data_IF_803671610611
#
_entry.id   IF_803671610611
#
_cell.length_a   1.000
_cell.length_b   1.000
_cell.length_c   1.000
_cell.angle_alpha   90.00
_cell.angle_beta   90.00
_cell.angle_gamma   90.00
#
_symmetry.space_group_name_H-M   'P 1'
#
loop_
_entity.id
_entity.type
_entity.pdbx_description
1 polymer ?
#
# COMPACT_ATOMS: atom_id res chain seq x y z
N UNK A 1 2.82 -10.84 -8.95
CA UNK A 1 2.32 -9.64 -8.09
C UNK A 1 1.71 -8.61 -8.79
N UNK A 2 0.45 -8.42 -9.14
CA UNK A 2 -0.61 -7.52 -10.14
C UNK A 2 0.45 -6.24 -9.99
N UNK A 3 1.21 -5.50 -11.25
CA UNK A 3 1.80 -4.29 -10.93
C UNK A 3 1.07 -3.29 -11.58
N UNK A 4 -0.05 -3.69 -12.24
CA UNK A 4 -1.30 -2.57 -12.81
C UNK A 4 -2.21 -2.38 -11.81
N UNK A 5 -2.64 -3.55 -10.82
CA UNK A 5 -3.08 -3.33 -9.78
C UNK A 5 -2.54 -2.00 -8.30
N UNK A 6 -1.11 -2.42 -8.36
CA UNK A 6 -0.46 -1.45 -7.37
C UNK A 6 -0.56 -0.33 -7.73
N UNK A 7 0.35 0.11 -9.00
CA UNK A 7 -0.25 1.30 -9.49
C UNK A 7 -1.21 2.45 -9.94
N UNK A 8 -2.34 1.34 -10.20
CA UNK A 8 -3.56 2.13 -9.97
C UNK A 8 -4.13 2.74 -8.56
N UNK A 9 -3.65 1.44 -7.42
CA UNK A 9 -4.13 1.94 -6.29
C UNK A 9 -3.50 3.06 -5.83
N UNK A 10 -1.88 2.90 -6.18
CA UNK A 10 -1.22 4.15 -5.59
C UNK A 10 -1.57 5.99 -6.21
N UNK A 11 -1.78 5.86 -7.39
CA UNK A 11 -2.67 6.87 -7.98
C UNK A 11 -4.03 6.96 -7.68
N UNK A 12 -5.16 6.12 -7.10
CA UNK A 12 -6.70 6.29 -7.51
C UNK A 12 -7.15 5.95 -5.98
N UNK A 13 -5.95 5.55 -5.01
CA UNK A 13 -6.06 5.16 -3.69
C UNK A 13 -6.73 6.36 -2.74
N UNK A 14 -6.26 7.53 -2.83
CA UNK A 14 -6.30 8.87 -1.88
C UNK A 14 -7.37 9.56 -2.21
N UNK A 15 -8.37 10.15 -1.94
CA UNK A 15 -9.29 11.05 -1.99
C UNK A 15 -8.72 12.08 -2.31
N UNK A 16 -7.57 12.95 -1.40
CA UNK A 16 -7.21 13.84 -2.14
C UNK A 16 -6.00 13.97 -2.35
N UNK A 17 -5.59 14.44 -3.81
CA UNK A 17 -3.93 14.51 -4.04
C UNK A 17 -3.85 16.15 -3.76
N UNK A 18 -2.52 15.92 -2.67
CA UNK A 18 -1.89 17.60 -2.53
C UNK A 18 -0.83 17.87 -2.89
N UNK A 19 -0.88 18.85 -3.71
CA UNK A 19 0.30 19.30 -4.33
C UNK A 19 1.21 20.12 -3.28
N UNK A 20 2.51 20.12 -3.43
CA UNK A 20 3.13 20.61 -2.46
C UNK A 20 3.47 22.75 -2.75
N UNK A 21 2.84 22.67 -3.99
CA UNK A 21 3.32 23.98 -4.64
C UNK A 21 2.75 25.24 -3.37
N UNK A 22 3.54 26.53 -3.25
CA UNK A 22 3.31 27.37 -2.37
C UNK A 22 2.28 28.55 -2.92
N UNK A 23 1.29 27.99 -3.67
CA UNK A 23 0.26 28.58 -3.99
C UNK A 23 -0.95 29.33 -2.60
N UNK A 24 -0.87 30.77 -3.42
CA UNK A 24 -2.11 31.22 -2.03
C UNK A 24 -3.05 30.86 -1.29
N UNK A 25 -3.69 30.97 0.14
CA UNK A 25 -4.92 30.12 0.44
C UNK A 25 -5.95 30.81 -0.39
N UNK A 26 -6.76 29.79 -0.71
CA UNK A 26 -8.18 30.05 -1.85
C UNK A 26 -9.32 30.24 -0.68
N UNK A 27 -10.50 30.86 -0.80
CA UNK A 27 -11.07 31.22 0.38
C UNK A 27 -12.07 29.97 0.63
N UNK A 28 -12.50 29.91 2.11
CA UNK A 28 -13.05 28.61 2.15
C UNK A 28 -14.63 28.52 1.61
N UNK A 29 -15.37 29.54 1.10
CA UNK A 29 -16.67 29.41 0.33
C UNK A 29 -16.29 29.06 -1.31
N UNK A 30 -15.22 28.92 -1.80
CA UNK A 30 -14.90 29.09 -2.88
C UNK A 30 -14.07 27.38 -3.13
N UNK A 31 -13.63 27.17 -1.79
CA UNK A 31 -14.07 25.59 -2.05
C UNK A 31 -14.77 24.56 -1.85
N UNK A 32 -15.49 25.02 -1.06
CA UNK A 32 -16.33 23.62 -1.23
C UNK A 32 -17.65 23.09 -2.15
N UNK A 33 -17.27 24.75 -2.80
CA UNK A 33 -18.30 24.70 -4.26
C UNK A 33 -17.03 24.05 -5.25
N UNK A 34 -15.90 24.03 -5.61
CA UNK A 34 -15.04 23.53 -6.24
C UNK A 34 -14.88 21.96 -5.90
N UNK A 35 -14.86 21.64 -4.68
CA UNK A 35 -14.74 20.47 -4.12
C UNK A 35 -15.93 19.77 -4.28
N UNK A 36 -17.09 19.91 -4.58
CA UNK A 36 -18.68 19.23 -5.10
C UNK A 36 -18.95 19.17 -6.51
N UNK A 37 -18.10 20.40 -7.51
CA UNK A 37 -17.67 20.76 -8.67
C UNK A 37 -16.90 19.02 -8.99
N UNK A 38 -15.83 19.43 -7.97
CA UNK A 38 -15.10 17.82 -8.25
C UNK A 38 -14.71 16.39 -8.47
N UNK A 39 -16.21 16.64 -7.20
CA UNK A 39 -16.50 15.05 -6.86
C UNK A 39 -17.76 14.45 -7.47
N UNK A 40 -18.34 15.57 -8.43
CA UNK A 40 -19.19 15.30 -9.90
C UNK A 40 -18.67 14.87 -11.40
N UNK A 41 -17.18 14.81 -11.50
CA UNK A 41 -16.60 14.76 -12.26
C UNK A 41 -16.11 13.78 -12.12
N UNK A 42 -16.52 12.45 -12.50
CA UNK A 42 -16.13 10.92 -12.13
C UNK A 42 -14.52 10.60 -12.85
N UNK A 43 -13.35 10.90 -12.54
CA UNK A 43 -12.25 9.58 -12.91
C UNK A 43 -10.81 10.50 -12.20
N UNK A 44 -11.18 10.77 -10.61
CA UNK A 44 -9.26 11.08 -10.21
C UNK A 44 -9.44 11.21 -8.80
N UNK A 45 -8.69 11.41 -8.31
CA UNK A 45 -8.08 12.11 -7.05
C UNK A 45 -8.90 13.93 -7.24
N UNK A 46 -9.06 14.14 -5.85
CA UNK A 46 -9.17 15.57 -5.91
C UNK A 46 -8.17 16.06 -5.54
N UNK A 47 -7.77 17.40 -6.34
CA UNK A 47 -6.52 18.23 -6.28
C UNK A 47 -7.18 18.96 -5.36
N UNK A 48 -5.34 19.80 -4.27
CA UNK A 48 -5.76 20.58 -3.53
C UNK A 48 -4.40 20.98 -3.12
N UNK A 49 -3.77 22.16 -2.52
CA UNK A 49 -2.80 22.44 -2.16
C UNK A 49 -2.40 22.60 -0.59
N UNK A 50 -1.35 22.54 -0.63
CA UNK A 50 -0.61 22.53 0.88
C UNK A 50 -1.70 23.54 1.84
N UNK A 51 -1.82 24.47 1.24
CA UNK A 51 -2.32 25.65 2.29
C UNK A 51 -4.00 24.93 2.80
N UNK A 52 -4.31 24.46 1.46
CA UNK A 52 -5.66 24.54 1.56
C UNK A 52 -5.71 23.34 2.61
N UNK A 53 -5.36 21.86 2.22
CA UNK A 53 -4.79 20.82 3.21
C UNK A 53 -4.97 21.22 5.05
N UNK A 54 -3.70 22.37 5.24
CA UNK A 54 -4.03 22.61 6.66
C UNK A 54 -5.11 23.26 7.02
N UNK A 55 -5.59 24.48 6.06
CA UNK A 55 -7.24 24.68 5.97
C UNK A 55 -8.36 23.39 6.60
N UNK A 56 -8.06 22.43 5.87
CA UNK A 56 -9.09 21.45 5.45
C UNK A 56 -8.98 21.00 7.07
N UNK A 57 -7.48 20.19 7.84
CA UNK A 57 -7.33 20.25 8.82
C UNK A 57 -7.91 20.42 10.03
N UNK A 58 -7.30 22.16 10.17
CA UNK A 58 -7.82 22.93 10.68
C UNK A 58 -9.04 22.99 11.13
N UNK A 59 -10.29 22.81 10.18
CA UNK A 59 -11.92 22.63 10.22
C UNK A 59 -12.41 21.70 10.78
N UNK A 60 -11.65 20.35 10.54
CA UNK A 60 -11.87 19.11 11.29
C UNK A 60 -11.31 19.01 12.79
N UNK A 61 -9.97 19.84 12.83
CA UNK A 61 -9.31 19.64 14.75
C UNK A 61 -10.30 20.67 15.39
N UNK A 62 -11.23 21.93 14.97
CA UNK A 62 -11.81 22.43 15.56
C UNK A 62 -13.10 22.00 15.86
N UNK A 63 -13.68 21.61 15.13
CA UNK A 63 -14.63 20.40 15.55
C UNK A 63 -14.88 19.54 16.32
N UNK A 64 -13.25 18.89 16.74
CA UNK A 64 -13.11 17.75 17.32
C UNK A 64 -12.20 17.99 18.42
N UNK A 65 -12.53 19.47 18.70
CA UNK A 65 -11.65 20.00 19.91
C UNK A 65 -12.37 19.19 20.97
N UNK A 66 -12.27 18.04 21.97
CA UNK A 66 -11.86 17.93 22.78
C UNK A 66 -11.01 18.88 24.04
N UNK A 67 -10.52 18.64 25.53
CA UNK A 67 -10.44 19.57 26.50
C UNK A 67 -9.14 19.70 26.30
N UNK A 68 -8.16 19.90 25.18
CA UNK A 68 -6.71 19.37 25.17
C UNK A 68 -5.99 20.51 25.25
N UNK A 69 -5.32 20.77 26.31
CA UNK A 69 -4.56 22.71 25.52
C UNK A 69 -3.72 22.70 24.62
N UNK A 70 -4.08 24.44 24.21
CA UNK A 70 -3.91 24.74 22.93
C UNK A 70 -1.95 24.47 22.79
N UNK A 71 -2.02 23.72 21.79
CA UNK A 71 -0.33 23.81 21.07
C UNK A 71 -0.41 22.11 20.62
N UNK A 72 -1.21 21.86 21.18
CA UNK A 72 -1.07 19.92 20.39
C UNK A 72 -2.63 19.31 20.11
N UNK A 73 -2.62 18.63 18.83
CA UNK A 73 -3.37 18.23 18.50
C UNK A 73 -3.94 16.45 19.05
N UNK A 74 -5.00 16.31 18.83
CA UNK A 74 -5.66 14.75 19.44
C UNK A 74 -5.80 13.74 18.14
N UNK A 75 -4.66 12.70 18.71
CA UNK A 75 -4.46 12.31 17.91
C UNK A 75 -5.22 11.24 16.91
N UNK A 76 -6.51 10.99 17.99
CA UNK A 76 -7.64 10.72 17.15
C UNK A 76 -8.64 11.37 15.96
N UNK A 77 -8.10 12.96 15.61
CA UNK A 77 -7.78 13.44 14.29
C UNK A 77 -7.67 13.21 13.19
N UNK A 78 -6.17 11.85 13.49
CA UNK A 78 -5.64 11.43 12.63
C UNK A 78 -6.34 10.06 11.96
N UNK A 79 -6.99 9.44 12.71
CA UNK A 79 -7.84 8.23 12.60
C UNK A 79 -9.04 8.91 11.39
N UNK A 80 -9.45 9.82 11.47
CA UNK A 80 -10.62 10.45 11.06
C UNK A 80 -10.14 10.87 9.73
N UNK A 81 -9.17 11.57 9.50
CA UNK A 81 -8.35 11.95 8.28
C UNK A 81 -7.81 11.07 7.14
N UNK A 82 -6.96 9.94 8.21
CA UNK A 82 -7.16 8.70 7.46
C UNK A 82 -8.25 8.00 6.83
N UNK A 83 -9.64 8.07 7.29
CA UNK A 83 -10.59 7.46 6.56
C UNK A 83 -11.15 7.92 6.13
N UNK A 84 -10.94 9.17 5.61
CA UNK A 84 -11.89 10.45 4.67
C UNK A 84 -10.68 10.66 3.75
N UNK A 85 -9.12 10.02 3.72
CA UNK A 85 -8.15 10.05 2.66
C UNK A 85 -8.30 8.60 2.21
N UNK A 86 -8.47 7.24 3.13
CA UNK A 86 -9.08 6.37 2.36
C UNK A 86 -10.40 5.63 2.10
N UNK A 87 -11.42 6.75 1.79
CA UNK A 87 -12.52 6.65 1.09
C UNK A 87 -12.60 5.40 0.06
N UNK A 88 -11.62 5.75 -0.92
CA UNK A 88 -11.62 4.78 -1.80
C UNK A 88 -11.06 3.47 -2.36
N UNK A 89 -10.26 2.89 -1.10
CA UNK A 89 -9.78 1.64 -0.91
C UNK A 89 -10.70 0.61 -1.64
N UNK A 90 -11.93 1.19 -0.31
CA UNK A 90 -12.82 -0.27 -0.62
C UNK A 90 -13.06 -0.85 -1.90
N UNK A 91 -13.48 0.44 -2.75
CA UNK A 91 -14.18 0.61 -4.27
C UNK A 91 -13.07 -0.29 -4.98
N UNK A 92 -11.57 0.51 -5.13
CA UNK A 92 -10.92 -0.10 -5.52
C UNK A 92 -10.59 -1.92 -5.32
N UNK A 93 -10.15 -2.00 -4.54
CA UNK A 93 -9.84 -3.73 -4.45
C UNK A 93 -11.34 -4.56 -4.75
N UNK A 94 -12.14 -3.79 -4.71
CA UNK A 94 -13.68 -5.40 -4.64
C UNK A 94 -13.80 -4.94 -6.50
N UNK A 95 -13.45 -3.85 -7.47
CA UNK A 95 -13.59 -3.67 -9.15
C UNK A 95 -12.57 -5.13 -9.14
N UNK A 96 -10.77 -5.22 -8.32
CA UNK A 96 -9.94 -5.72 -8.81
C UNK A 96 -10.05 -7.14 -8.50
N UNK A 97 -10.76 -7.59 -7.01
CA UNK A 97 -11.49 -8.73 -7.02
C UNK A 97 -12.09 -9.35 -8.19
N UNK A 98 -12.97 -7.99 -8.37
CA UNK A 98 -14.51 -9.14 -9.35
C UNK A 98 -13.22 -9.22 -10.69
N UNK A 99 -12.42 -8.30 -11.56
CA UNK A 99 -12.28 -8.71 -12.22
C UNK A 99 -11.02 -9.67 -12.61
N UNK A 100 -10.28 -10.23 -11.71
CA UNK A 100 -9.20 -11.46 -11.19
C UNK A 100 -10.40 -12.86 -11.44
N UNK A 101 -11.71 -12.71 -10.76
CA UNK A 101 -12.63 -13.48 -10.15
C UNK A 101 -13.31 -13.98 -11.72
N UNK A 102 -13.51 -13.00 -12.41
CA UNK A 102 -13.86 -12.81 -13.71
C UNK A 102 -12.65 -13.73 -14.58
N UNK A 103 -11.78 -13.12 -14.60
CA UNK A 103 -10.53 -14.00 -15.84
C UNK A 103 -10.49 -15.22 -14.90
N UNK A 104 -10.43 -15.57 -14.05
CA UNK A 104 -10.00 -16.95 -13.35
C UNK A 104 -11.90 -17.79 -14.11
N UNK A 105 -12.17 -17.63 -14.42
CA UNK A 105 -13.58 -17.96 -14.86
C UNK A 105 -13.97 -18.22 -16.04
N UNK A 106 -12.73 -17.18 -16.89
CA UNK A 106 -12.86 -17.58 -18.27
C UNK A 106 -11.99 -18.86 -18.88
N UNK A 107 -10.72 -18.88 -18.13
CA UNK A 107 -10.16 -20.20 -17.96
C UNK A 107 -10.56 -21.36 -17.85
N UNK A 108 -11.57 -22.21 -18.14
CA UNK A 108 -12.22 -23.50 -18.57
C UNK A 108 -11.96 -23.91 -17.74
N UNK A 109 -12.09 -24.20 -16.19
CA UNK A 109 -11.93 -24.77 -15.01
C UNK A 109 -13.08 -24.57 -14.65
N UNK A 110 -14.00 -24.78 -15.02
CA UNK A 110 -15.45 -24.91 -14.37
C UNK A 110 -16.16 -24.75 -13.22
N UNK A 111 -15.60 -23.43 -13.01
CA UNK A 111 -16.13 -23.32 -11.15
C UNK A 111 -17.50 -22.92 -11.07
N UNK A 112 -18.27 -23.85 -10.16
CA UNK A 112 -19.66 -24.09 -9.94
C UNK A 112 -20.32 -22.14 -9.47
N UNK A 113 -20.79 -21.70 -10.55
CA UNK A 113 -21.53 -20.55 -9.83
C UNK A 113 -21.65 -20.00 -8.37
N UNK A 114 -22.52 -20.89 -7.96
CA UNK A 114 -22.33 -21.21 -6.36
C UNK A 114 -21.14 -20.46 -5.66
N UNK A 115 -19.99 -21.08 -5.72
CA UNK A 115 -18.83 -21.39 -5.43
C UNK A 115 -18.09 -19.63 -5.12
N UNK A 116 -18.03 -19.44 -6.33
CA UNK A 116 -17.69 -17.70 -6.51
C UNK A 116 -17.86 -16.61 -5.93
N UNK A 117 -19.50 -16.67 -5.36
CA UNK A 117 -20.45 -15.82 -4.94
C UNK A 117 -20.22 -16.00 -3.28
N UNK A 118 -20.18 -16.86 -2.80
CA UNK A 118 -19.68 -17.36 -1.33
C UNK A 118 -18.12 -17.28 -1.45
N UNK A 119 -17.33 -17.41 -1.99
CA UNK A 119 -15.94 -16.56 -2.26
C UNK A 119 -15.61 -15.33 -2.47
N UNK A 120 -16.53 -14.62 -2.93
CA UNK A 120 -16.27 -12.79 -2.95
C UNK A 120 -17.11 -12.56 -1.49
N UNK A 121 -18.53 -13.10 -1.33
CA UNK A 121 -18.99 -12.57 0.29
C UNK A 121 -18.22 -12.42 1.15
N UNK A 122 -17.08 -13.94 1.43
CA UNK A 122 -16.05 -13.83 2.32
C UNK A 122 -15.38 -13.11 1.99
N UNK A 123 -14.77 -12.91 1.35
CA UNK A 123 -13.06 -12.05 0.91
C UNK A 123 -13.78 -10.73 1.29
N UNK A 124 -14.93 -10.25 1.22
CA UNK A 124 -15.60 -8.55 1.42
C UNK A 124 -15.25 -8.95 2.72
N UNK A 125 -16.00 -10.45 3.20
CA UNK A 125 -16.34 -10.00 5.23
C UNK A 125 -14.79 -9.88 5.79
N UNK A 126 -13.39 -10.74 4.95
CA UNK A 126 -11.98 -10.63 5.40
C UNK A 126 -11.34 -9.29 5.44
N UNK A 127 -11.76 -8.60 4.07
CA UNK A 127 -11.18 -7.04 3.52
C UNK A 127 -12.06 -6.07 4.70
N UNK A 128 -13.00 -6.25 4.68
CA UNK A 128 -13.31 -5.08 6.04
C UNK A 128 -12.88 -5.77 7.37
N UNK A 129 -12.81 -6.73 8.02
CA UNK A 129 -11.91 -6.71 9.03
C UNK A 129 -10.51 -6.57 9.07
N UNK A 130 -9.92 -6.90 7.96
CA UNK A 130 -8.18 -6.13 8.03
C UNK A 130 -8.08 -4.66 8.09
N UNK A 131 -9.45 -4.17 7.22
CA UNK A 131 -9.30 -2.19 6.76
C UNK A 131 -9.64 -1.98 8.08
N UNK A 132 -10.83 -3.16 9.29
CA UNK A 132 -10.42 -1.96 10.33
C UNK A 132 -9.89 -2.44 11.31
N UNK A 133 -8.76 -3.94 11.60
CA UNK A 133 -7.47 -3.88 12.16
C UNK A 133 -6.46 -2.89 11.66
N UNK A 134 -5.95 -2.63 10.44
CA UNK A 134 -5.62 -1.22 9.71
C UNK A 134 -5.76 0.13 10.71
N UNK A 135 -6.92 0.30 10.99
CA UNK A 135 -7.22 1.31 11.58
C UNK A 135 -6.86 1.35 13.13
N UNK A 136 -6.82 0.22 13.41
CA UNK A 136 -6.26 0.33 14.75
C UNK A 136 -4.69 0.36 15.20
N UNK A 137 -4.10 0.04 13.80
CA UNK A 137 -2.52 0.20 13.89
C UNK A 137 -2.13 1.59 13.94
N UNK A 138 -2.85 2.12 12.61
CA UNK A 138 -3.26 3.60 12.52
C UNK A 138 -3.04 4.24 13.53
N UNK A 139 -3.99 4.07 14.58
CA UNK A 139 -4.42 4.57 16.04
C UNK A 139 -3.10 4.66 16.76
N UNK A 140 -2.32 3.51 16.80
CA UNK A 140 -1.31 3.26 17.85
C UNK A 140 -0.45 3.83 16.94
N UNK A 141 0.38 4.18 15.85
CA UNK A 141 1.32 4.73 15.29
C UNK A 141 1.25 6.10 15.11
N UNK A 142 0.18 6.27 15.21
CA UNK A 142 -0.09 7.91 15.20
C UNK A 142 0.21 8.61 16.62
N UNK A 143 0.09 7.86 17.46
CA UNK A 143 0.06 8.37 19.35
C UNK A 143 1.70 8.06 19.18
N UNK A 144 2.33 7.13 18.93
CA UNK A 144 3.91 6.43 18.71
C UNK A 144 4.72 7.95 17.97
N UNK A 145 4.22 8.56 17.05
CA UNK A 145 5.07 9.17 16.01
C UNK A 145 4.86 11.05 16.25
N UNK A 146 3.61 10.72 16.73
CA UNK A 146 3.09 12.40 17.31
C UNK A 146 3.94 12.81 18.80
N UNK A 147 4.34 11.66 19.78
CA UNK A 147 5.57 11.36 20.61
C UNK A 147 6.94 11.41 20.29
N UNK A 148 7.06 11.26 18.84
CA UNK A 148 8.23 11.02 18.56
C UNK A 148 8.66 12.75 17.91
N UNK A 149 8.16 12.65 16.97
CA UNK A 149 7.68 14.13 16.28
C UNK A 149 7.72 15.31 16.74
N UNK A 150 6.90 15.40 17.93
CA UNK A 150 6.82 16.68 19.05
C UNK A 150 8.35 16.78 19.93
N UNK A 151 9.41 15.71 20.09
CA UNK A 151 10.25 15.72 21.15
C UNK A 151 11.63 15.91 19.95
N UNK A 152 11.55 15.56 18.64
CA UNK A 152 12.74 15.61 17.97
C UNK A 152 12.98 16.81 17.09
N UNK A 153 11.75 17.49 16.31
CA UNK A 153 11.17 18.27 16.26
C UNK A 153 11.65 19.65 17.39
N UNK A 154 10.99 19.97 18.93
CA UNK A 154 11.57 20.67 19.63
C UNK A 154 13.14 20.71 20.01
N UNK A 155 13.30 19.21 19.67
CA UNK A 155 14.97 19.08 19.92
C UNK A 155 15.96 20.20 19.00
N UNK A 156 15.84 19.44 17.66
CA UNK A 156 16.62 20.56 16.42
C UNK A 156 16.39 21.72 16.51
N UNK A 157 15.02 22.33 16.61
CA UNK A 157 14.60 23.84 16.94
C UNK A 157 15.29 24.44 17.77
N UNK A 158 15.67 23.53 19.07
CA UNK A 158 16.30 24.02 20.32
C UNK A 158 17.91 24.25 19.82
N UNK A 159 18.57 22.99 19.05
CA UNK A 159 19.99 23.16 18.80
C UNK A 159 20.15 24.24 17.56
N UNK A 160 19.41 24.05 16.62
CA UNK A 160 19.74 25.78 15.61
C UNK A 160 20.27 26.68 16.34
N UNK A 161 19.18 26.94 17.59
CA UNK A 161 18.92 28.25 18.20
C UNK A 161 20.34 28.46 19.35
N UNK A 162 20.54 27.13 19.74
CA UNK A 162 21.51 27.09 20.70
C UNK A 162 23.14 27.53 20.08
N UNK A 163 22.89 27.10 18.90
CA UNK A 163 24.06 27.05 17.67
C UNK A 163 24.43 28.51 17.73
N UNK A 164 23.61 28.99 17.07
CA UNK A 164 23.32 30.51 16.46
C UNK A 164 23.32 31.37 17.26
N UNK A 165 22.87 31.25 19.18
CA UNK A 165 23.35 32.22 20.29
C UNK A 165 24.38 31.75 21.06
N UNK A 166 25.31 30.83 20.49
CA UNK A 166 26.74 30.70 20.97
C UNK A 166 27.90 31.28 20.02
N UNK A 167 28.40 32.05 21.13
CA UNK A 167 29.74 32.97 20.47
C UNK A 167 30.98 32.17 21.03
N UNK A 168 31.38 32.81 20.05
CA UNK A 168 32.89 31.53 19.82
C UNK A 168 34.26 32.89 20.10
N UNK A 169 34.68 32.97 21.80
CA UNK A 169 35.83 33.81 21.77
C UNK A 169 37.20 33.52 21.51
N UNK A 170 37.84 34.85 21.30
CA UNK A 170 39.49 33.59 21.29
C UNK A 170 39.93 34.51 22.57
N UNK A 171 40.39 33.15 22.93
CA UNK A 171 41.40 33.52 24.89
C UNK A 171 42.64 34.26 24.99
N UNK A 172 42.58 35.35 24.73
CA UNK A 172 43.46 36.27 24.81
C UNK A 172 44.73 35.68 25.88
N UNK A 173 45.72 35.36 25.29
CA UNK A 173 47.21 34.78 25.88
C UNK A 173 47.61 33.62 25.67
N UNK A 174 46.91 32.83 24.67
CA UNK A 174 47.42 31.69 24.27
C UNK A 174 47.56 31.66 22.84
N UNK A 175 48.40 30.56 22.46
CA UNK A 175 49.54 30.95 21.02
C UNK A 175 48.72 29.72 20.37
N UNK A 176 47.35 28.99 20.90
CA UNK A 176 46.89 28.03 19.84
C UNK A 176 45.48 28.50 19.18
N UNK A 177 44.93 27.69 18.98
CA UNK A 177 43.28 28.05 18.55
C UNK A 177 42.29 27.57 19.57
N UNK A 178 42.80 28.05 20.58
CA UNK A 178 41.62 27.77 21.28
C UNK A 178 40.51 28.83 21.75
N UNK A 179 39.38 28.24 21.34
CA UNK A 179 38.26 29.14 21.29
C UNK A 179 37.74 28.78 22.78
N UNK A 180 36.83 29.78 23.75
CA UNK A 180 35.98 29.53 24.02
C UNK A 180 34.57 30.07 23.60
N UNK A 181 33.45 28.58 24.29
CA UNK A 181 32.00 28.67 23.58
C UNK A 181 31.22 29.57 24.93
N UNK A 182 30.44 30.98 24.34
CA UNK A 182 29.58 31.59 25.09
C UNK A 182 28.59 31.62 25.04
N UNK A 183 27.60 31.32 25.65
CA UNK A 183 26.04 31.31 25.47
C UNK A 183 25.40 31.97 26.11
N UNK A 184 24.58 32.91 25.36
CA UNK A 184 23.45 33.97 25.65
C UNK A 184 22.00 33.56 26.03
N UNK A 185 22.22 32.85 27.18
CA UNK A 185 20.77 32.20 28.33
C UNK A 185 19.63 33.16 27.28
N UNK A 186 19.24 34.42 27.51
CA UNK A 186 18.08 35.52 27.15
C UNK A 186 18.00 35.44 25.64
N UNK A 187 19.18 35.62 25.28
CA UNK A 187 18.98 35.53 23.48
C UNK A 187 18.35 34.22 23.63
N UNK A 188 18.99 33.17 23.54
CA UNK A 188 18.32 31.44 22.97
C UNK A 188 16.91 31.68 23.30
N UNK A 189 16.40 32.03 24.85
CA UNK A 189 15.17 32.33 25.67
C UNK A 189 14.17 33.12 24.41
N UNK A 190 14.59 34.40 23.92
CA UNK A 190 14.07 35.14 23.21
C UNK A 190 13.38 34.61 21.87
N UNK A 191 14.60 34.55 21.59
CA UNK A 191 14.41 33.36 19.86
C UNK A 191 13.51 32.22 19.98
N UNK A 192 13.50 31.62 21.65
CA UNK A 192 13.24 30.55 20.92
C UNK A 192 11.55 30.90 21.20
N UNK A 193 11.23 31.69 22.42
CA UNK A 193 9.64 31.64 22.03
C UNK A 193 9.14 32.96 21.44
N UNK A 194 10.07 33.68 20.36
CA UNK A 194 9.44 34.32 19.00
C UNK A 194 8.84 33.38 17.97
N UNK A 195 9.58 32.36 18.05
CA UNK A 195 9.30 31.19 16.91
C UNK A 195 8.26 30.10 17.26
N UNK A 196 7.65 30.17 18.52
CA UNK A 196 7.02 29.49 19.38
C UNK A 196 5.36 30.43 17.93
N UNK A 197 5.19 29.83 16.96
CA UNK A 197 4.39 30.87 16.23
C UNK A 197 2.65 30.88 16.76
N UNK A 198 2.06 32.50 16.88
CA UNK A 198 1.32 32.91 17.99
C UNK A 198 0.09 32.06 17.06
N UNK A 199 0.36 31.85 15.61
CA UNK A 199 -1.23 30.79 15.41
C UNK A 199 -0.53 28.92 15.71
N UNK A 200 -0.87 28.80 16.90
CA UNK A 200 -0.56 27.30 17.39
C UNK A 200 -1.31 26.32 16.63
N UNK A 201 -2.52 26.82 16.67
CA UNK A 201 -3.43 25.92 15.31
C UNK A 201 -2.75 25.48 14.27
N UNK A 202 -2.35 27.11 13.02
CA UNK A 202 -1.96 26.48 11.72
C UNK A 202 -0.72 25.46 12.05
N UNK A 203 0.35 25.74 13.12
CA UNK A 203 1.29 24.95 13.40
C UNK A 203 1.07 23.18 13.77
N UNK A 204 -0.04 23.39 14.38
CA UNK A 204 -0.40 21.60 14.90
C UNK A 204 -0.81 21.26 13.38
N UNK A 205 -2.10 21.97 12.54
CA UNK A 205 -2.91 21.47 11.68
C UNK A 205 -1.44 21.27 10.24
N UNK A 206 -0.60 21.61 10.40
CA UNK A 206 0.30 21.66 9.65
C UNK A 206 0.81 20.23 10.16
N UNK A 207 1.98 20.01 11.48
CA UNK A 207 2.08 18.88 11.94
C UNK A 207 1.41 17.54 11.95
N UNK A 208 -0.09 17.78 11.96
CA UNK A 208 -1.02 16.97 11.89
C UNK A 208 -1.20 15.77 10.36
N UNK A 209 -0.97 17.56 9.12
CA UNK A 209 -0.59 17.17 8.23
C UNK A 209 0.42 16.19 7.40
N UNK A 210 1.56 16.45 8.09
CA UNK A 210 2.94 15.55 7.94
C UNK A 210 2.48 14.25 8.93
N UNK A 211 2.26 14.01 9.73
CA UNK A 211 1.87 13.18 10.44
C UNK A 211 0.63 11.85 9.16
N UNK A 212 -0.33 12.40 9.25
CA UNK A 212 -0.98 11.64 8.22
C UNK A 212 -0.69 11.35 6.58
N UNK A 213 0.41 12.28 6.02
CA UNK A 213 1.18 11.16 4.94
C UNK A 213 1.96 10.56 5.28
N UNK A 214 3.09 10.43 6.46
CA UNK A 214 3.97 9.17 6.90
C UNK A 214 3.38 8.06 7.02
N UNK A 215 2.28 8.27 7.86
CA UNK A 215 1.15 7.62 8.15
C UNK A 215 0.68 6.49 6.55
N UNK A 216 -0.05 7.40 6.06
CA UNK A 216 -0.66 7.01 4.93
C UNK A 216 -0.19 6.44 4.01
N UNK A 217 1.83 6.54 3.84
CA UNK A 217 2.51 6.10 2.72
C UNK A 217 2.73 4.90 3.29
N UNK A 218 2.89 4.19 4.95
CA UNK A 218 3.01 2.97 5.41
C UNK A 218 2.28 2.15 4.98
N UNK A 219 0.72 2.89 5.70
CA UNK A 219 -0.70 1.66 5.37
C UNK A 219 -0.95 1.29 4.20
N UNK A 220 -0.98 2.28 2.99
CA UNK A 220 -1.12 1.92 1.40
C UNK A 220 -0.45 1.14 1.26
N UNK A 221 1.05 0.98 1.55
CA UNK A 221 2.24 -0.42 0.75
C UNK A 221 1.63 -1.46 2.00
N UNK A 222 1.12 -1.74 3.48
CA UNK A 222 0.99 -2.69 3.68
C UNK A 222 -0.43 -3.18 3.28
N UNK A 223 -1.45 -2.26 3.20
CA UNK A 223 -2.63 -2.78 2.62
C UNK A 223 -2.50 -3.50 1.39
N UNK A 224 -1.86 -3.08 0.31
CA UNK A 224 -1.71 -3.47 -0.96
C UNK A 224 -0.94 -4.80 -0.77
N UNK A 225 0.00 -5.18 0.04
CA UNK A 225 0.85 -6.68 0.64
C UNK A 225 -0.17 -7.53 1.36
N UNK A 226 -1.15 -6.32 2.09
CA UNK A 226 -2.07 -7.83 2.47
C UNK A 226 -2.76 -8.49 1.53
N UNK A 227 -3.61 -7.32 0.71
CA UNK A 227 -4.59 -7.63 -0.33
C UNK A 227 -4.27 -8.66 -1.36
N UNK A 228 -2.96 -8.66 -1.87
CA UNK A 228 -2.48 -9.20 -2.92
C UNK A 228 -2.29 -10.90 -2.07
N UNK A 229 -2.12 -10.80 -0.76
CA UNK A 229 -1.74 -12.23 -0.44
C UNK A 229 -2.59 -12.44 0.42
N UNK A 230 -3.22 -12.60 0.77
CA UNK A 230 -4.83 -12.55 2.13
C UNK A 230 -5.61 -12.91 1.38
N UNK A 231 -6.06 -12.12 0.14
CA UNK A 231 -7.06 -11.86 -0.31
C UNK A 231 -7.06 -12.44 -1.81
N UNK A 232 -6.35 -12.20 -2.65
CA UNK A 232 -5.89 -12.85 -3.99
C UNK A 232 -5.44 -13.99 -3.61
N UNK A 233 -4.42 -14.23 -3.31
CA UNK A 233 -3.47 -15.57 -3.29
C UNK A 233 -4.03 -16.17 -2.76
N UNK A 234 -4.37 -16.25 -1.02
CA UNK A 234 -4.93 -17.33 -0.23
C UNK A 234 -6.29 -17.58 -0.43
N UNK A 235 -7.08 -16.44 -0.66
CA UNK A 235 -8.51 -16.82 -1.11
C UNK A 235 -9.03 -16.80 -1.93
N UNK A 236 -8.75 -16.26 -2.94
CA UNK A 236 -9.53 -16.50 -4.63
C UNK A 236 -8.71 -17.22 -5.39
N UNK A 237 -7.28 -17.46 -5.49
CA UNK A 237 -6.58 -18.81 -6.12
C UNK A 237 -6.35 -19.90 -5.34
N UNK A 238 -5.50 -19.78 -4.09
CA UNK A 238 -5.59 -21.41 -3.83
C UNK A 238 -7.13 -22.31 -2.98
N UNK A 239 -8.12 -21.34 -2.83
CA UNK A 239 -9.20 -21.57 -2.33
C UNK A 239 -10.27 -22.33 -4.12
N UNK A 240 -9.59 -21.61 -4.99
CA UNK A 240 -10.54 -21.68 -6.26
C UNK A 240 -9.94 -23.13 -6.94
N UNK A 241 -8.48 -23.30 -6.62
CA UNK A 241 -7.70 -24.50 -7.40
C UNK A 241 -8.09 -25.79 -6.17
N UNK A 242 -8.10 -25.42 -5.05
CA UNK A 242 -8.85 -26.36 -4.01
C UNK A 242 -10.32 -27.10 -4.79
N UNK A 243 -11.44 -26.21 -4.78
CA UNK A 243 -12.46 -26.91 -5.42
C UNK A 243 -12.20 -27.13 -6.21
N UNK A 244 -11.45 -26.75 -7.39
CA UNK A 244 -10.97 -27.35 -8.55
C UNK A 244 -10.45 -28.70 -8.87
N UNK A 245 -9.23 -29.18 -7.49
CA UNK A 245 -8.99 -30.31 -7.76
C UNK A 245 -9.42 -30.98 -6.53
N UNK A 246 -10.23 -30.80 -6.07
CA UNK A 246 -10.90 -31.34 -4.67
C UNK A 246 -11.40 -32.76 -5.14
N UNK A 247 -10.88 -34.15 -4.30
CA UNK A 247 -11.50 -35.30 -4.44
C UNK A 247 -12.50 -36.02 -5.13
N UNK A 248 -13.65 -34.45 -4.52
CA UNK A 248 -14.69 -34.94 -4.80
C UNK A 248 -15.09 -34.61 -6.52
N UNK A 249 -14.87 -33.54 -7.16
CA UNK A 249 -14.99 -33.01 -8.19
C UNK A 249 -13.94 -34.02 -9.02
N UNK A 250 -12.97 -34.45 -8.75
CA UNK A 250 -11.84 -35.10 -9.38
C UNK A 250 -12.80 -36.69 -9.70
N UNK A 251 -13.34 -37.16 -8.53
CA UNK A 251 -13.92 -38.49 -8.61
C UNK A 251 -15.84 -38.51 -9.13
N UNK A 252 -15.85 -37.37 -9.38
CA UNK A 252 -17.02 -37.27 -9.84
C UNK A 252 -17.23 -36.75 -11.83
N UNK A 253 -15.72 -36.76 -12.51
CA UNK A 253 -15.54 -36.70 -13.40
C UNK A 253 -15.93 -37.89 -14.54
N UNK A 254 -16.83 -37.71 -15.38
CA UNK A 254 -16.98 -38.79 -16.42
C UNK A 254 -15.70 -39.04 -17.25
N UNK A 255 -15.40 -40.29 -17.35
CA UNK A 255 -14.51 -40.85 -18.51
C UNK A 255 -14.16 -40.20 -19.92
N UNK A 256 -15.29 -39.58 -19.90
CA UNK A 256 -14.82 -38.49 -21.55
C UNK A 256 -14.54 -37.33 -21.22
N UNK A 257 -14.86 -37.02 -20.04
CA UNK A 257 -14.55 -35.12 -19.66
C UNK A 257 -12.97 -35.79 -19.05
N UNK A 258 -12.59 -36.69 -18.42
CA UNK A 258 -11.05 -36.99 -18.38
C UNK A 258 -10.31 -37.17 -19.67
N UNK A 259 -10.93 -37.92 -20.78
CA UNK A 259 -10.54 -38.03 -22.08
C UNK A 259 -10.20 -36.83 -22.80
N UNK A 260 -11.21 -35.61 -22.68
CA UNK A 260 -11.02 -34.41 -23.35
C UNK A 260 -10.44 -33.35 -22.81
N UNK A 261 -10.00 -33.33 -21.38
CA UNK A 261 -8.93 -33.15 -20.71
C UNK A 261 -7.55 -33.26 -21.00
N UNK A 262 -7.32 -34.94 -21.09
CA UNK A 262 -5.74 -35.10 -20.82
C UNK A 262 -5.62 -35.90 -22.38
N UNK A 263 -6.44 -35.77 -23.53
CA UNK A 263 -6.35 -36.00 -24.56
C UNK A 263 -5.54 -35.12 -25.01
N UNK A 264 -4.07 -35.35 -25.71
CA UNK A 264 -3.29 -34.92 -26.52
C UNK A 264 -3.92 -34.06 -27.92
N UNK A 265 -3.51 -32.89 -28.74
CA UNK A 265 -3.82 -32.39 -29.61
C UNK A 265 -3.31 -33.53 -30.69
N UNK A 266 -4.36 -33.86 -31.65
CA UNK A 266 -4.30 -34.37 -32.93
C UNK A 266 -2.86 -35.04 -33.76
N UNK A 267 -2.40 -33.44 -33.83
CA UNK A 267 -1.32 -33.29 -34.60
C UNK A 267 0.13 -33.91 -33.78
N UNK A 268 -0.08 -33.35 -31.95
CA UNK A 268 0.87 -34.14 -31.07
C UNK A 268 0.83 -35.69 -31.50
N UNK A 269 0.07 -36.67 -31.48
CA UNK A 269 -0.45 -37.88 -31.45
C UNK A 269 -0.37 -38.10 -32.46
N UNK A 270 -0.46 -37.43 -33.74
CA UNK A 270 0.47 -38.44 -35.12
C UNK A 270 1.91 -38.51 -35.16
N UNK A 271 2.17 -37.09 -34.44
CA UNK A 271 3.93 -36.62 -34.65
C UNK A 271 4.39 -37.73 -33.69
N UNK A 272 3.80 -38.25 -32.62
CA UNK A 272 3.94 -39.37 -31.95
C UNK A 272 3.93 -41.03 -32.66
N UNK A 273 3.42 -41.57 -33.00
CA UNK A 273 3.06 -42.36 -34.24
C UNK A 273 4.18 -42.54 -34.63
N UNK A 274 4.45 -41.20 -35.59
CA UNK A 274 5.55 -41.45 -36.81
C UNK A 274 7.03 -41.37 -36.05
N UNK A 275 7.25 -41.15 -34.60
CA UNK A 275 8.45 -41.30 -33.95
C UNK A 275 8.60 -42.53 -33.77
N UNK A 276 7.53 -43.66 -33.42
CA UNK A 276 7.73 -44.63 -32.15
C UNK A 276 8.44 -45.58 -33.44
N UNK A 277 7.59 -45.64 -34.98
CA UNK A 277 7.84 -46.59 -36.08
C UNK A 277 9.55 -46.54 -36.28
N UNK A 278 10.15 -45.10 -36.40
CA UNK A 278 11.19 -45.13 -36.79
C UNK A 278 12.27 -45.92 -35.55
N UNK A 279 11.87 -45.32 -34.23
CA UNK A 279 12.22 -46.12 -32.43
C UNK A 279 12.28 -47.39 -32.61
N UNK A 280 11.51 -48.54 -32.70
CA UNK A 280 11.20 -49.20 -32.61
C UNK A 280 11.75 -49.94 -33.73
N UNK A 281 12.29 -49.27 -35.26
CA UNK A 281 13.28 -50.28 -36.28
C UNK A 281 14.34 -49.86 -35.83
N UNK A 282 15.25 -49.03 -35.63
CA UNK A 282 16.16 -48.34 -34.54
C UNK A 282 16.80 -49.40 -33.32
N UNK A 283 15.67 -49.65 -32.58
CA UNK A 283 15.92 -50.53 -31.45
C UNK A 283 16.05 -52.21 -31.99
N UNK A 284 15.29 -52.62 -33.02
CA UNK A 284 15.37 -54.12 -33.55
C UNK A 284 16.81 -54.15 -33.83
N UNK A 285 17.02 -52.50 -35.04
CA UNK A 285 18.61 -52.68 -35.28
C UNK A 285 19.80 -52.95 -34.90
N UNK A 286 19.51 -52.26 -33.22
CA UNK A 286 20.37 -52.06 -32.48
C UNK A 286 20.81 -53.41 -31.71
N UNK A 287 19.53 -53.90 -31.56
CA UNK A 287 19.47 -55.70 -30.67
C UNK A 287 20.27 -56.81 -31.97
N UNK A 288 19.95 -56.35 -33.18
CA UNK A 288 21.11 -57.28 -33.81
C UNK A 288 22.41 -57.33 -33.69
N UNK A 289 23.31 -55.76 -34.08
CA UNK A 289 23.75 -55.84 -33.92
C UNK A 289 24.59 -55.55 -32.59
N UNK A 290 24.22 -55.85 -31.73
CA UNK A 290 24.81 -56.05 -30.52
C UNK A 290 24.54 -57.78 -30.03
N UNK A 291 23.86 -58.19 -30.54
CA UNK A 291 23.79 -60.02 -30.88
C UNK A 291 25.41 -60.47 -31.59
N UNK A 292 25.23 -59.64 -33.01
CA UNK A 292 26.52 -59.91 -33.74
C UNK A 292 27.62 -59.69 -33.06
N UNK A 293 27.68 -58.19 -32.43
CA UNK A 293 29.06 -58.18 -32.13
C UNK A 293 29.74 -59.22 -30.18
N UNK A 294 28.57 -59.62 -29.91
CA UNK A 294 28.94 -60.43 -28.66
C UNK A 294 29.48 -61.69 -29.00
N UNK A 295 28.20 -62.14 -30.45
CA UNK A 295 29.15 -63.39 -31.09
C UNK A 295 30.55 -63.62 -31.64
N UNK A 296 31.10 -62.71 -31.98
CA UNK A 296 32.11 -62.46 -32.54
C UNK A 296 33.52 -61.80 -31.31
N UNK A 297 33.31 -62.00 -30.50
CA UNK A 297 33.92 -61.88 -29.21
C UNK A 297 34.42 -63.03 -28.96
N UNK A 298 33.70 -64.62 -28.96
CA UNK A 298 33.84 -65.62 -28.70
C UNK A 298 35.07 -66.79 -29.39
#
# INVERSE_FOLDING_TARGET
MDTEFCNNFRNNGHKYQIVMSDTSPIEATTFYSALQNAASSASGPIHMSKSTAIHWIRQIMVKNRGQNLQGNFNPVIIGELFREQSSNWEGLVINHVEGVTRDLAISDFGCPEGSAQGSLSRAGTHLWRIHKDTRSITTITTRIQSISADKSARRLSLQIRLESATEHNHLSGCNSTHTSASIDVDKVATTFLTYINPDMDNFSSGEALECLFAIYKVCQKTFIAIITTQVIERYIIIRSLEDIFSPITVNSLSDAEVEAMVSEPTSAGRQREFLEDPISKLEEGYEIFRGVMDSATH
#
